data_IF_255817191360
#
_entry.id   IF_255817191360
#
_cell.length_a   1.000
_cell.length_b   1.000
_cell.length_c   1.000
_cell.angle_alpha   90.00
_cell.angle_beta   90.00
_cell.angle_gamma   90.00
#
_symmetry.space_group_name_H-M   'P 1'
#
loop_
_entity.id
_entity.type
_entity.pdbx_description
1 polymer ?
#
# COMPACT_ATOMS: atom_id res chain seq x y z
N UNK A 1 20.94 21.14 -22.48
CA UNK A 1 20.93 22.66 -23.18
C UNK A 1 20.79 23.50 -22.06
N UNK A 2 21.86 24.54 -21.73
CA UNK A 2 21.14 25.73 -20.89
C UNK A 2 20.37 26.73 -21.52
N UNK A 3 19.53 27.13 -20.87
CA UNK A 3 18.62 27.80 -21.02
C UNK A 3 18.29 28.96 -20.21
N UNK A 4 19.06 30.11 -20.52
CA UNK A 4 19.25 31.38 -18.88
C UNK A 4 20.72 30.68 -18.19
N UNK A 5 20.14 31.02 -16.56
CA UNK A 5 20.52 30.29 -15.43
C UNK A 5 20.36 29.09 -15.09
N UNK A 6 19.69 28.20 -15.63
CA UNK A 6 19.42 26.92 -15.61
C UNK A 6 19.80 25.43 -16.74
N UNK A 7 20.73 24.59 -16.35
CA UNK A 7 20.71 23.76 -17.10
C UNK A 7 19.96 22.55 -17.19
N UNK A 8 19.32 22.26 -18.57
CA UNK A 8 18.63 21.53 -18.69
C UNK A 8 18.84 19.94 -19.20
N UNK A 9 19.03 19.02 -18.30
CA UNK A 9 19.63 17.75 -18.73
C UNK A 9 18.28 16.61 -19.14
N UNK A 10 18.61 16.55 -20.39
CA UNK A 10 17.41 16.07 -20.80
C UNK A 10 17.73 14.61 -21.03
N UNK A 11 17.16 13.69 -19.87
CA UNK A 11 17.65 12.04 -19.49
C UNK A 11 16.69 12.07 -20.54
N UNK A 12 16.74 10.41 -20.86
CA UNK A 12 15.23 10.35 -21.86
C UNK A 12 15.07 9.05 -21.42
N UNK A 13 13.21 8.99 -20.59
CA UNK A 13 12.83 7.96 -19.98
C UNK A 13 12.71 6.87 -20.87
N UNK A 14 13.32 5.63 -19.48
CA UNK A 14 13.05 4.36 -20.02
C UNK A 14 11.55 4.38 -20.13
N UNK A 15 10.90 4.55 -21.76
CA UNK A 15 9.57 4.31 -22.05
C UNK A 15 9.38 2.86 -22.06
N UNK A 16 8.53 1.84 -21.15
CA UNK A 16 8.27 0.59 -21.36
C UNK A 16 7.34 0.50 -22.17
N UNK A 17 7.24 -0.44 -23.06
CA UNK A 17 6.12 -0.66 -23.65
C UNK A 17 5.20 -1.31 -22.85
N UNK A 18 3.58 -0.99 -22.82
CA UNK A 18 2.75 -1.81 -21.94
C UNK A 18 2.81 -3.33 -22.33
N UNK A 19 3.14 -3.93 -22.89
CA UNK A 19 3.80 -5.36 -23.08
C UNK A 19 4.77 -5.81 -22.13
N UNK A 20 6.22 -4.87 -22.33
CA UNK A 20 7.34 -5.25 -21.76
C UNK A 20 6.94 -5.02 -20.56
N UNK A 21 5.94 -3.98 -19.90
CA UNK A 21 5.49 -3.91 -18.33
C UNK A 21 4.78 -5.40 -17.89
N UNK A 22 3.70 -5.93 -18.79
CA UNK A 22 2.96 -6.73 -18.77
C UNK A 22 4.46 -7.93 -18.28
N UNK A 23 5.13 -8.15 -19.67
CA UNK A 23 5.73 -9.42 -19.12
C UNK A 23 6.79 -9.80 -17.80
N UNK A 24 7.30 -8.13 -17.63
CA UNK A 24 8.13 -7.99 -16.34
C UNK A 24 7.30 -8.53 -15.74
N UNK A 25 5.56 -8.21 -15.29
CA UNK A 25 5.06 -8.43 -13.80
C UNK A 25 4.74 -10.07 -14.10
N UNK A 26 4.25 -10.55 -14.88
CA UNK A 26 4.28 -11.91 -15.41
C UNK A 26 5.42 -12.88 -14.79
N UNK A 27 6.77 -12.34 -15.18
CA UNK A 27 7.71 -12.95 -15.05
C UNK A 27 8.11 -12.39 -13.18
N UNK A 28 7.66 -11.77 -12.91
CA UNK A 28 7.61 -11.60 -10.99
C UNK A 28 6.89 -12.16 -10.33
N UNK A 29 5.64 -12.59 -10.88
CA UNK A 29 4.86 -13.71 -10.27
C UNK A 29 5.09 -15.16 -10.51
N UNK A 30 5.41 -15.12 -11.63
CA UNK A 30 6.24 -16.80 -11.51
C UNK A 30 7.93 -17.38 -10.46
N UNK A 31 8.01 -16.00 -10.62
CA UNK A 31 9.61 -15.89 -9.71
C UNK A 31 9.19 -15.97 -8.17
N UNK A 32 7.66 -15.35 -8.19
CA UNK A 32 7.34 -15.48 -6.40
C UNK A 32 6.94 -16.79 -5.77
N UNK A 33 6.34 -17.46 -7.33
CA UNK A 33 5.92 -18.81 -6.93
C UNK A 33 6.79 -19.47 -6.95
N UNK A 34 7.96 -19.71 -7.65
CA UNK A 34 9.15 -20.81 -7.55
C UNK A 34 10.12 -20.18 -6.24
N UNK A 35 10.18 -18.85 -5.36
CA UNK A 35 10.38 -18.78 -3.92
C UNK A 35 9.95 -19.50 -3.38
N UNK A 36 8.07 -19.38 -2.91
CA UNK A 36 7.26 -20.05 -2.28
C UNK A 36 7.16 -20.98 -2.52
N UNK A 37 7.34 -21.97 -3.53
CA UNK A 37 7.76 -23.73 -3.34
C UNK A 37 8.83 -24.06 -2.51
N UNK A 38 9.80 -23.50 -2.63
CA UNK A 38 10.94 -23.43 -1.96
C UNK A 38 10.33 -23.79 -0.84
N UNK A 39 10.06 -22.49 0.27
CA UNK A 39 9.70 -22.30 1.42
C UNK A 39 8.32 -24.23 1.95
N UNK A 40 7.57 -24.33 1.15
CA UNK A 40 6.84 -25.46 1.24
C UNK A 40 6.98 -27.09 1.03
N UNK A 41 8.50 -26.65 0.13
CA UNK A 41 9.64 -28.14 0.76
C UNK A 41 10.11 -28.22 1.63
N UNK A 42 10.80 -27.09 2.05
CA UNK A 42 11.28 -26.90 3.43
C UNK A 42 10.33 -27.15 4.24
N UNK A 43 9.04 -27.07 4.25
CA UNK A 43 8.17 -27.27 5.33
C UNK A 43 7.51 -28.50 5.14
N UNK A 44 7.97 -29.18 4.06
CA UNK A 44 7.43 -31.13 3.84
C UNK A 44 6.26 -30.97 3.31
N UNK A 45 5.75 -29.86 2.55
CA UNK A 45 4.62 -29.88 1.96
C UNK A 45 4.56 -29.81 0.35
N UNK A 46 3.42 -30.56 -0.08
CA UNK A 46 3.85 -30.77 -1.90
C UNK A 46 3.37 -28.82 -2.38
N UNK A 47 4.14 -28.59 -3.00
CA UNK A 47 4.16 -27.27 -3.66
C UNK A 47 2.54 -27.22 -4.66
N UNK A 48 2.65 -28.08 -5.27
CA UNK A 48 1.31 -28.13 -6.12
C UNK A 48 0.32 -28.33 -5.21
N UNK A 49 -0.14 -28.69 -4.28
CA UNK A 49 -1.20 -29.17 -3.58
C UNK A 49 -1.23 -28.05 -2.89
N UNK A 50 -0.14 -27.01 -2.44
CA UNK A 50 -0.59 -26.01 -1.51
C UNK A 50 -0.94 -24.80 -2.30
N UNK A 51 -0.57 -24.71 -3.59
CA UNK A 51 -1.08 -23.75 -4.58
C UNK A 51 -2.47 -23.83 -4.77
N UNK A 52 -2.74 -25.07 -5.27
CA UNK A 52 -4.72 -25.81 -5.27
C UNK A 52 -5.25 -25.29 -4.02
N UNK A 53 -4.82 -25.62 -2.99
CA UNK A 53 -5.10 -25.02 -1.81
C UNK A 53 -6.08 -23.41 -1.42
N UNK A 54 -4.63 -22.65 -1.98
CA UNK A 54 -4.27 -21.34 -1.74
C UNK A 54 -5.11 -20.51 -3.09
N UNK A 55 -5.48 -20.84 -4.47
CA UNK A 55 -6.16 -20.61 -5.09
C UNK A 55 -7.89 -20.81 -4.61
N UNK A 56 -7.71 -21.90 -4.81
CA UNK A 56 -9.12 -22.91 -4.29
C UNK A 56 -9.56 -22.02 -3.37
N UNK A 57 -8.85 -21.71 -2.25
CA UNK A 57 -9.86 -20.65 -1.05
C UNK A 57 -9.65 -19.67 -1.55
N UNK A 58 -8.62 -18.30 -2.52
CA UNK A 58 -9.14 -17.10 -2.81
C UNK A 58 -9.83 -17.08 -3.82
N UNK A 59 -10.44 -17.91 -4.57
CA UNK A 59 -11.01 -17.57 -5.86
C UNK A 59 -12.71 -18.57 -5.97
N UNK A 60 -12.69 -19.85 -5.86
CA UNK A 60 -13.64 -20.62 -5.49
C UNK A 60 -14.74 -20.76 -4.00
N UNK A 61 -13.99 -20.07 -3.04
CA UNK A 61 -14.80 -20.36 -1.68
C UNK A 61 -15.38 -18.74 -1.33
N UNK A 62 -16.82 -18.80 -1.07
CA UNK A 62 -17.32 -17.67 -1.02
C UNK A 62 -17.35 -16.29 -0.19
N UNK A 63 -16.06 -16.89 1.00
CA UNK A 63 -15.65 -16.06 1.69
C UNK A 63 -13.94 -15.67 1.16
N UNK A 64 -13.29 -16.10 0.65
CA UNK A 64 -12.10 -16.32 -0.13
C UNK A 64 -11.75 -15.06 -0.80
N UNK A 65 -12.92 -14.85 -1.93
CA UNK A 65 -12.90 -13.92 -3.02
C UNK A 65 -13.09 -12.42 -2.61
N UNK A 66 -14.07 -12.36 -1.34
CA UNK A 66 -14.34 -11.01 -0.74
C UNK A 66 -12.89 -10.02 -0.17
N UNK A 67 -12.70 -11.14 0.70
CA UNK A 67 -11.27 -11.18 1.51
C UNK A 67 -10.28 -10.72 0.75
N UNK A 68 -9.92 -11.49 -0.66
CA UNK A 68 -8.88 -11.36 -1.58
C UNK A 68 -8.64 -9.87 -1.88
N UNK A 69 -9.75 -9.44 -2.36
CA UNK A 69 -10.60 -8.12 -2.89
C UNK A 69 -10.25 -6.78 -2.27
N UNK A 70 -10.61 -6.98 -0.89
CA UNK A 70 -10.20 -6.30 0.12
C UNK A 70 -8.82 -6.27 0.59
N UNK A 71 -8.57 -7.18 0.77
CA UNK A 71 -6.53 -6.72 0.86
C UNK A 71 -5.78 -6.74 -0.04
N UNK A 72 -6.06 -7.19 -1.63
CA UNK A 72 -5.74 -6.37 -2.99
C UNK A 72 -6.47 -4.86 -2.84
N UNK A 73 -6.93 -4.38 -2.79
CA UNK A 73 -7.83 -2.93 -2.41
C UNK A 73 -6.27 -2.14 -1.42
N UNK A 74 -5.91 -2.87 -0.76
CA UNK A 74 -5.72 -2.15 0.09
C UNK A 74 -4.29 -2.00 0.23
N UNK A 75 -3.42 -3.15 -0.52
CA UNK A 75 -1.69 -2.84 -1.13
C UNK A 75 -2.19 -1.94 -2.39
N UNK A 76 -2.90 -2.40 -2.90
CA UNK A 76 -2.75 -1.21 -4.41
C UNK A 76 -3.13 0.56 -4.01
N UNK A 77 -3.95 0.82 -3.10
CA UNK A 77 -4.03 1.71 -2.29
C UNK A 77 -2.74 2.69 -1.84
N UNK A 78 -1.89 1.55 -0.84
CA UNK A 78 -0.54 1.90 -0.63
C UNK A 78 0.62 2.04 -1.87
N UNK A 79 0.42 1.26 -2.47
CA UNK A 79 0.96 1.44 -4.32
C UNK A 79 1.03 2.38 -4.57
N UNK A 80 0.20 3.17 -4.46
CA UNK A 80 -0.56 4.28 -5.29
C UNK A 80 0.04 5.18 -3.97
N UNK A 81 -0.10 5.51 -3.02
CA UNK A 81 0.48 6.58 -2.13
C UNK A 81 2.07 6.62 -2.11
N UNK A 82 2.71 5.39 -2.43
CA UNK A 82 4.15 5.57 -2.87
C UNK A 82 4.47 6.07 -4.13
N UNK A 83 3.44 5.82 -5.14
CA UNK A 83 4.15 6.28 -6.40
C UNK A 83 4.30 7.70 -6.61
N UNK A 84 3.36 8.15 -6.11
CA UNK A 84 3.12 9.40 -6.09
C UNK A 84 4.59 10.43 -5.79
N UNK A 85 5.10 10.39 -4.49
CA UNK A 85 6.40 10.64 -3.95
C UNK A 85 6.96 10.28 -4.99
N UNK A 86 7.23 8.94 -5.56
CA UNK A 86 8.35 8.10 -6.41
C UNK A 86 8.51 9.30 -7.54
N UNK A 87 7.72 9.39 -7.81
CA UNK A 87 7.72 10.22 -9.49
C UNK A 87 8.25 11.77 -9.46
N UNK A 88 7.96 12.01 -7.97
CA UNK A 88 9.11 13.67 -7.60
C UNK A 88 10.16 13.07 -7.34
N UNK A 89 11.16 11.87 -7.19
CA UNK A 89 12.22 11.31 -7.16
C UNK A 89 12.15 11.34 -5.52
N UNK A 90 11.45 11.17 -4.84
CA UNK A 90 11.03 10.99 -3.25
C UNK A 90 11.17 9.47 -3.16
N UNK A 91 12.42 9.04 -2.66
CA UNK A 91 12.05 7.98 -1.67
C UNK A 91 11.45 7.41 -0.93
N UNK A 92 10.52 6.96 -0.35
CA UNK A 92 9.66 7.12 0.93
C UNK A 92 9.51 5.33 1.64
N UNK A 93 10.73 5.05 1.95
CA UNK A 93 11.00 3.74 2.68
C UNK A 93 9.91 3.52 4.55
N UNK A 94 9.53 5.14 4.73
CA UNK A 94 8.70 4.91 5.74
C UNK A 94 7.18 4.74 5.88
N UNK A 95 6.87 4.25 4.78
CA UNK A 95 5.54 3.96 4.50
C UNK A 95 4.71 2.95 5.22
N UNK A 96 5.14 1.84 5.89
CA UNK A 96 4.80 1.18 6.75
C UNK A 96 4.21 2.25 8.51
N UNK A 97 5.80 2.80 8.37
CA UNK A 97 5.04 4.23 9.66
C UNK A 97 3.93 4.85 9.24
N UNK A 98 3.54 5.66 8.21
CA UNK A 98 2.84 6.59 7.80
C UNK A 98 1.32 5.83 8.08
N UNK A 99 1.30 4.09 7.61
CA UNK A 99 0.04 3.52 8.03
C UNK A 99 -0.21 3.76 9.01
N UNK A 100 1.07 2.91 10.19
CA UNK A 100 0.65 2.91 11.55
C UNK A 100 -0.01 4.05 11.70
N UNK A 101 0.74 5.35 12.21
CA UNK A 101 0.32 6.04 12.31
C UNK A 101 -1.26 7.12 11.91
N UNK A 102 -1.08 7.31 10.76
CA UNK A 102 -2.56 7.42 10.21
C UNK A 102 -3.65 6.13 10.73
N UNK A 103 -3.60 4.94 10.94
CA UNK A 103 -4.37 4.35 11.39
C UNK A 103 -4.33 4.05 13.55
N UNK A 104 -4.10 4.74 14.29
CA UNK A 104 -3.37 5.10 15.60
C UNK A 104 -4.18 6.64 15.80
N UNK A 105 -3.94 7.57 14.46
CA UNK A 105 -5.03 8.66 14.21
C UNK A 105 -6.44 8.97 14.29
N UNK A 106 -6.64 7.36 13.32
CA UNK A 106 -8.43 7.10 13.45
C UNK A 106 -9.03 7.07 14.68
N UNK A 107 -7.91 5.54 15.50
CA UNK A 107 -8.63 5.22 16.49
C UNK A 107 -8.49 6.20 17.30
N UNK A 108 -7.82 7.17 17.70
CA UNK A 108 -7.61 7.84 18.46
C UNK A 108 -9.12 9.59 18.36
N UNK A 109 -9.86 9.34 16.80
CA UNK A 109 -10.75 9.88 16.97
C UNK A 109 -12.47 8.91 17.40
N UNK A 110 -11.97 7.69 17.60
CA UNK A 110 -13.08 6.81 18.11
C UNK A 110 -13.14 7.17 19.44
N UNK A 111 -11.72 7.33 20.34
CA UNK A 111 -11.78 7.09 21.60
C UNK A 111 -11.80 8.77 22.74
N UNK A 112 -11.49 9.61 21.09
CA UNK A 112 -12.20 10.80 21.90
C UNK A 112 -13.63 11.63 21.86
N UNK A 113 -14.33 11.14 21.34
CA UNK A 113 -15.57 11.10 20.99
C UNK A 113 -16.13 10.21 21.70
N UNK A 114 -15.59 9.17 22.56
CA UNK A 114 -16.24 8.60 23.87
C UNK A 114 -17.09 7.37 23.16
N UNK A 115 -16.37 6.63 21.98
CA UNK A 115 -17.02 5.88 21.18
C UNK A 115 -16.74 4.33 21.95
N UNK A 116 -18.03 4.11 23.08
CA UNK A 116 -17.26 2.53 23.73
C UNK A 116 -17.72 1.31 23.40
N UNK A 117 -18.96 1.94 22.26
CA UNK A 117 -19.40 0.73 21.34
C UNK A 117 -19.68 1.62 20.30
N UNK A 118 -20.68 0.41 18.98
CA UNK A 118 -21.19 0.84 17.68
C UNK A 118 -22.61 1.75 18.02
N UNK A 119 -22.37 2.49 18.67
CA UNK A 119 -23.85 2.40 18.90
C UNK A 119 -24.00 4.02 19.43
N UNK A 120 -22.75 4.49 20.29
CA UNK A 120 -22.48 5.46 21.42
C UNK A 120 -22.46 7.04 20.77
N UNK A 121 -22.41 7.02 19.21
CA UNK A 121 -22.47 8.35 18.48
C UNK A 121 -23.33 9.25 18.51
N UNK A 122 -23.47 10.10 18.88
CA UNK A 122 -24.67 10.86 18.76
C UNK A 122 -24.55 11.73 17.03
N UNK A 123 -23.30 11.95 16.76
CA UNK A 123 -22.72 12.36 15.64
C UNK A 123 -23.10 11.65 14.13
N UNK A 124 -23.80 11.87 13.59
CA UNK A 124 -24.06 10.99 11.95
C UNK A 124 -22.64 10.27 11.27
N UNK A 125 -22.83 9.44 11.15
CA UNK A 125 -21.94 8.52 10.67
C UNK A 125 -20.80 9.13 9.22
N UNK A 126 -21.48 9.55 8.57
CA UNK A 126 -20.84 10.40 7.39
C UNK A 126 -19.68 11.22 8.14
N UNK A 127 -20.09 11.94 9.25
CA UNK A 127 -18.99 13.10 9.87
C UNK A 127 -17.82 12.13 10.47
N UNK A 128 -17.99 11.16 11.21
CA UNK A 128 -17.09 10.72 12.01
C UNK A 128 -16.08 9.78 10.99
N UNK A 129 -16.53 9.46 9.81
CA UNK A 129 -15.90 8.68 8.92
C UNK A 129 -14.98 9.79 8.43
N UNK A 130 -15.58 10.89 7.92
CA UNK A 130 -14.70 12.41 7.49
C UNK A 130 -13.45 12.97 8.74
N UNK A 131 -13.79 12.56 9.69
CA UNK A 131 -13.08 13.23 10.73
C UNK A 131 -12.01 11.97 10.84
N UNK A 132 -12.26 10.69 10.72
CA UNK A 132 -11.22 9.58 10.52
C UNK A 132 -10.41 9.67 9.60
N UNK A 133 -10.62 9.79 8.56
CA UNK A 133 -10.06 10.57 6.95
C UNK A 133 -9.16 11.28 7.42
N UNK A 134 -9.43 12.60 7.78
CA UNK A 134 -8.62 13.89 8.01
C UNK A 134 -7.43 13.26 8.99
N UNK A 135 -8.14 12.64 10.35
CA UNK A 135 -7.26 11.82 10.97
C UNK A 135 -5.61 11.35 10.94
N UNK A 136 -6.62 10.36 9.89
CA UNK A 136 -5.34 9.77 8.95
C UNK A 136 -4.25 9.81 8.57
N UNK A 137 -5.47 10.98 7.43
CA UNK A 137 -4.02 11.99 6.94
C UNK A 137 -3.04 12.75 7.33
N UNK A 138 -3.09 13.10 8.45
CA UNK A 138 -2.93 14.55 9.81
C UNK A 138 -1.30 13.07 9.98
N UNK A 139 -2.07 12.05 10.69
CA UNK A 139 -0.93 11.39 11.57
C UNK A 139 0.05 10.79 10.31
N UNK A 140 -0.16 10.03 8.92
CA UNK A 140 0.55 9.80 8.23
C UNK A 140 1.46 11.01 8.07
N UNK A 141 0.85 11.89 7.64
CA UNK A 141 2.02 13.26 7.46
C UNK A 141 2.54 13.82 7.99
N UNK A 142 2.30 13.94 9.31
CA UNK A 142 3.05 14.15 10.57
C UNK A 142 4.40 13.07 10.54
N UNK A 143 4.37 11.91 10.47
CA UNK A 143 5.26 11.27 10.47
C UNK A 143 6.28 11.03 8.67
N UNK A 144 5.57 11.53 7.92
CA UNK A 144 6.15 11.37 6.67
C UNK A 144 6.77 12.68 6.52
N UNK A 145 6.70 13.91 7.17
CA UNK A 145 6.94 15.32 7.09
C UNK A 145 8.25 15.81 8.38
N UNK A 146 8.36 14.71 9.02
CA UNK A 146 9.36 14.40 9.78
C UNK A 146 10.74 14.34 8.71
N UNK A 147 10.55 12.90 8.35
CA UNK A 147 11.44 12.75 7.30
C UNK A 147 11.52 13.83 6.43
N UNK A 148 10.40 14.26 5.59
CA UNK A 148 10.87 15.11 4.32
C UNK A 148 11.85 16.43 5.02
N UNK A 149 11.54 16.79 6.13
CA UNK A 149 11.97 18.16 6.63
C UNK A 149 13.41 17.82 7.11
N UNK A 150 13.84 16.25 7.51
CA UNK A 150 15.24 16.30 7.86
C UNK A 150 16.05 15.94 6.70
N UNK A 151 15.70 15.32 5.71
CA UNK A 151 16.01 15.32 4.39
C UNK A 151 16.38 16.65 3.47
N UNK A 152 15.05 17.96 3.38
CA UNK A 152 15.31 19.09 3.18
C UNK A 152 16.07 19.84 3.86
N UNK A 153 16.73 19.66 5.17
CA UNK A 153 17.72 20.54 6.00
C UNK A 153 18.88 19.97 5.60
#
# INVERSE_FOLDING_TARGET
>A
MRIGSHELKLERRVSLSGWQAAGISILAIIVALAVFSIIFILAGINPLTAYVEIFSYAFANPFGLPLTMNRFIFILLCTYAFIIPFSAGLWNIGMAGQLYAGSLAVYAVLLALGVKEFQSVELPATLVILMMLIAAMLGGAFVGGIAGFLKGK
#
